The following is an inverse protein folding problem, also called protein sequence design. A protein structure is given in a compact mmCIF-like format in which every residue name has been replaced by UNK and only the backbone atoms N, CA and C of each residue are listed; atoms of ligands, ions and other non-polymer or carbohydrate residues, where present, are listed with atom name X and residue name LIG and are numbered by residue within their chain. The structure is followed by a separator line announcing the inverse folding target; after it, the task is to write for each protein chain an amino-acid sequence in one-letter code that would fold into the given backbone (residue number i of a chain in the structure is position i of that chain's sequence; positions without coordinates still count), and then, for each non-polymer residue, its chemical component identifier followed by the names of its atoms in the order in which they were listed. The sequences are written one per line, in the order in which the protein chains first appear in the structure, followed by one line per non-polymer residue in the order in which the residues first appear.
data_IF_855849874489
#
_entry.id   IF_855849874489
#
_cell.length_a   1.000
_cell.length_b   1.000
_cell.length_c   1.000
_cell.angle_alpha   90.00
_cell.angle_beta   90.00
_cell.angle_gamma   90.00
#
_symmetry.space_group_name_H-M   'P 1'
#
loop_
_entity.id
_entity.type
_entity.pdbx_description
1 polymer ?
2 non-polymer ?
3 non-polymer ?
4 non-polymer ?
5 water ?
#
# COMPACT_ATOMS: atom_id res chain seq x y z
N UNK A 1 16.54 -11.45 -3.87
CA UNK A 1 15.31 -11.77 -3.09
C UNK A 1 14.37 -10.58 -3.06
N UNK A 2 13.07 -10.86 -3.01
CA UNK A 2 12.05 -9.81 -3.05
C UNK A 2 11.91 -9.11 -1.71
N UNK A 3 11.69 -7.80 -1.78
CA UNK A 3 11.26 -7.03 -0.63
C UNK A 3 9.89 -7.54 -0.17
N UNK A 4 9.52 -7.18 1.05
CA UNK A 4 8.28 -7.62 1.66
C UNK A 4 7.59 -6.40 2.23
N UNK A 5 6.26 -6.38 2.16
CA UNK A 5 5.49 -5.29 2.75
C UNK A 5 4.48 -5.84 3.74
N UNK A 6 4.44 -5.25 4.92
CA UNK A 6 3.37 -5.49 5.90
C UNK A 6 2.56 -4.22 6.08
N UNK A 7 1.24 -4.38 6.11
CA UNK A 7 0.31 -3.28 6.26
C UNK A 7 -0.52 -3.50 7.51
N UNK A 8 -0.61 -2.47 8.34
CA UNK A 8 -1.62 -2.44 9.39
C UNK A 8 -2.66 -1.41 8.98
N UNK A 9 -3.90 -1.87 8.85
CA UNK A 9 -5.01 -1.02 8.41
C UNK A 9 -5.85 -0.65 9.63
N UNK A 10 -5.98 0.65 9.90
CA UNK A 10 -6.77 1.13 11.03
C UNK A 10 -8.11 1.69 10.54
N UNK A 11 -9.20 1.19 11.11
CA UNK A 11 -10.51 1.80 10.95
C UNK A 11 -10.70 2.77 12.10
N UNK A 12 -10.98 4.03 11.76
CA UNK A 12 -10.98 5.11 12.73
C UNK A 12 -12.31 5.85 12.74
N UNK A 13 -12.67 6.41 13.89
CA UNK A 13 -13.83 7.30 13.95
C UNK A 13 -13.63 8.49 13.02
N UNK A 14 -14.70 8.90 12.35
CA UNK A 14 -14.68 10.03 11.43
C UNK A 14 -13.98 11.26 12.02
N UNK A 15 -13.04 11.82 11.26
CA UNK A 15 -12.33 13.03 11.65
C UNK A 15 -11.04 12.83 12.42
N UNK A 16 -10.71 11.59 12.76
CA UNK A 16 -9.55 11.32 13.62
C UNK A 16 -8.27 10.91 12.87
N UNK A 17 -8.31 10.87 11.54
CA UNK A 17 -7.14 10.43 10.76
C UNK A 17 -5.89 11.26 11.04
N UNK A 18 -6.03 12.58 11.00
CA UNK A 18 -4.87 13.48 11.12
C UNK A 18 -4.18 13.37 12.48
N UNK A 19 -4.97 13.39 13.57
CA UNK A 19 -4.43 13.22 14.92
C UNK A 19 -3.74 11.87 15.09
N UNK A 20 -4.29 10.82 14.47
CA UNK A 20 -3.71 9.48 14.52
C UNK A 20 -2.37 9.43 13.78
N UNK A 21 -2.32 10.05 12.60
CA UNK A 21 -1.10 10.07 11.78
C UNK A 21 0.07 10.75 12.53
N UNK A 22 -0.23 11.80 13.30
CA UNK A 22 0.79 12.50 14.07
C UNK A 22 1.51 11.61 15.11
N UNK A 23 0.86 10.53 15.53
CA UNK A 23 1.43 9.59 16.50
C UNK A 23 2.58 8.77 15.90
N UNK A 24 2.76 8.87 14.59
CA UNK A 24 3.79 8.13 13.88
C UNK A 24 5.01 8.97 13.51
N UNK A 25 4.96 10.27 13.81
CA UNK A 25 6.07 11.16 13.48
C UNK A 25 7.38 10.77 14.15
N UNK A 26 7.28 10.30 15.40
CA UNK A 26 8.45 9.97 16.20
C UNK A 26 8.75 8.47 16.20
N UNK A 27 9.98 8.12 15.88
CA UNK A 27 10.39 6.71 15.86
C UNK A 27 10.49 6.11 17.25
N UNK A 28 10.16 4.82 17.35
CA UNK A 28 10.16 4.11 18.63
C UNK A 28 10.88 2.77 18.51
N UNK A 29 11.88 2.72 17.66
CA UNK A 29 12.79 1.57 17.61
C UNK A 29 12.81 0.80 16.32
N UNK A 30 11.76 0.92 15.50
CA UNK A 30 11.69 0.15 14.25
C UNK A 30 12.92 0.35 13.35
N UNK A 31 13.49 1.56 13.41
CA UNK A 31 14.66 1.90 12.61
C UNK A 31 15.93 1.11 13.01
N UNK A 32 15.90 0.47 14.17
CA UNK A 32 17.05 -0.32 14.67
C UNK A 32 17.01 -1.77 14.19
N UNK A 33 15.93 -2.15 13.50
CA UNK A 33 15.75 -3.52 13.05
C UNK A 33 16.48 -3.75 11.73
N UNK A 34 17.35 -4.76 11.72
CA UNK A 34 18.01 -5.20 10.51
C UNK A 34 16.97 -5.65 9.50
N UNK A 35 17.01 -5.05 8.31
CA UNK A 35 16.04 -5.37 7.27
C UNK A 35 14.94 -4.34 7.07
N UNK A 36 14.71 -3.49 8.07
CA UNK A 36 13.72 -2.42 7.91
C UNK A 36 14.21 -1.37 6.91
N UNK A 37 13.35 -0.98 5.98
CA UNK A 37 13.73 -0.03 4.94
C UNK A 37 12.94 1.27 4.96
N UNK A 38 11.60 1.15 4.88
CA UNK A 38 10.72 2.31 4.65
C UNK A 38 9.39 2.15 5.35
N UNK A 39 8.78 3.27 5.72
CA UNK A 39 7.37 3.27 6.11
C UNK A 39 6.58 4.42 5.48
N UNK A 40 5.31 4.16 5.14
CA UNK A 40 4.37 5.17 4.68
C UNK A 40 3.14 5.08 5.58
N UNK A 41 2.61 6.23 5.96
CA UNK A 41 1.36 6.28 6.72
C UNK A 41 0.38 7.11 5.89
N UNK A 42 -0.74 6.49 5.50
CA UNK A 42 -1.65 7.08 4.51
C UNK A 42 -3.04 7.31 5.07
N UNK A 43 -3.75 8.28 4.50
CA UNK A 43 -5.18 8.46 4.75
C UNK A 43 -5.91 8.19 3.45
N UNK A 44 -6.90 7.31 3.49
CA UNK A 44 -7.69 6.98 2.31
C UNK A 44 -8.62 8.15 1.96
N UNK A 45 -8.66 8.49 0.68
CA UNK A 45 -9.54 9.55 0.20
C UNK A 45 -10.82 8.92 -0.34
N UNK A 46 -11.92 9.10 0.39
CA UNK A 46 -13.21 8.54 0.00
C UNK A 46 -14.34 9.31 0.67
N UNK A 47 -15.56 8.79 0.60
CA UNK A 47 -16.70 9.44 1.24
C UNK A 47 -17.37 8.56 2.31
N UNK A 48 -16.61 7.61 2.86
CA UNK A 48 -17.13 6.68 3.86
C UNK A 48 -17.34 7.35 5.23
N UNK A 49 -18.13 6.70 6.08
CA UNK A 49 -18.47 7.23 7.41
C UNK A 49 -17.35 7.11 8.44
N UNK A 50 -16.33 6.31 8.13
CA UNK A 50 -15.17 6.13 9.01
C UNK A 50 -13.93 6.62 8.29
N UNK A 51 -12.91 7.01 9.05
CA UNK A 51 -11.60 7.33 8.46
C UNK A 51 -10.80 6.03 8.35
N UNK A 52 -9.85 6.01 7.42
CA UNK A 52 -9.00 4.85 7.25
C UNK A 52 -7.55 5.28 7.12
N UNK A 53 -6.73 4.78 8.05
CA UNK A 53 -5.31 5.02 8.01
C UNK A 53 -4.55 3.70 7.84
N UNK A 54 -3.62 3.68 6.88
CA UNK A 54 -2.80 2.50 6.65
C UNK A 54 -1.34 2.78 6.99
N UNK A 55 -0.71 1.82 7.64
CA UNK A 55 0.71 1.88 7.98
C UNK A 55 1.41 0.79 7.17
N UNK A 56 2.15 1.23 6.15
CA UNK A 56 2.82 0.33 5.24
C UNK A 56 4.29 0.28 5.60
N UNK A 57 4.80 -0.91 5.89
CA UNK A 57 6.21 -1.07 6.25
C UNK A 57 6.87 -1.94 5.20
N UNK A 58 8.06 -1.53 4.76
CA UNK A 58 8.77 -2.19 3.68
C UNK A 58 10.08 -2.74 4.22
N UNK A 59 10.34 -4.01 3.91
CA UNK A 59 11.42 -4.79 4.51
C UNK A 59 12.23 -5.50 3.46
N UNK A 60 13.49 -5.80 3.78
CA UNK A 60 14.32 -6.65 2.92
C UNK A 60 13.77 -8.08 2.80
N UNK A 61 13.05 -8.54 3.83
CA UNK A 61 12.49 -9.88 3.87
C UNK A 61 11.33 -9.96 4.86
N UNK A 62 10.47 -10.97 4.68
CA UNK A 62 9.44 -11.30 5.65
C UNK A 62 10.04 -11.69 7.03
N UNK A 63 11.21 -12.34 7.01
CA UNK A 63 11.92 -12.69 8.24
C UNK A 63 12.22 -11.46 9.08
N UNK A 64 12.69 -10.39 8.42
CA UNK A 64 12.98 -9.11 9.07
C UNK A 64 11.75 -8.54 9.76
N UNK A 65 10.61 -8.55 9.06
CA UNK A 65 9.37 -8.10 9.66
C UNK A 65 9.00 -8.95 10.88
N UNK A 66 9.10 -10.29 10.72
CA UNK A 66 8.77 -11.20 11.81
C UNK A 66 9.61 -10.94 13.07
N UNK A 67 10.89 -10.65 12.86
CA UNK A 67 11.80 -10.27 13.95
C UNK A 67 11.31 -9.03 14.67
N UNK A 68 10.88 -8.02 13.91
CA UNK A 68 10.35 -6.82 14.53
C UNK A 68 9.06 -7.10 15.27
N UNK A 69 8.15 -7.84 14.65
CA UNK A 69 6.86 -8.14 15.26
C UNK A 69 7.02 -8.80 16.63
N UNK A 70 8.04 -9.63 16.78
CA UNK A 70 8.31 -10.34 18.03
C UNK A 70 9.29 -9.64 18.97
N UNK A 71 9.69 -8.42 18.62
CA UNK A 71 10.76 -7.71 19.33
C UNK A 71 10.27 -6.88 20.53
N UNK A 72 11.20 -6.56 21.42
CA UNK A 72 10.95 -5.64 22.51
C UNK A 72 10.52 -4.25 22.02
N UNK A 73 11.11 -3.77 20.93
CA UNK A 73 10.78 -2.42 20.43
C UNK A 73 9.35 -2.32 19.91
N UNK A 74 8.85 -3.40 19.31
CA UNK A 74 7.45 -3.44 18.90
C UNK A 74 6.52 -3.25 20.10
N UNK A 75 6.80 -4.01 21.16
CA UNK A 75 6.03 -3.92 22.40
C UNK A 75 6.08 -2.52 22.99
N UNK A 76 7.27 -1.92 23.02
CA UNK A 76 7.44 -0.57 23.54
C UNK A 76 6.60 0.45 22.76
N UNK A 77 6.69 0.37 21.44
CA UNK A 77 5.97 1.30 20.56
C UNK A 77 4.46 1.22 20.78
N UNK A 78 3.97 0.04 21.12
CA UNK A 78 2.53 -0.20 21.21
C UNK A 78 1.95 -0.27 22.62
N UNK A 79 2.79 -0.12 23.64
CA UNK A 79 2.35 -0.35 25.03
C UNK A 79 1.21 0.56 25.51
N UNK A 80 1.13 1.77 24.96
CA UNK A 80 0.05 2.71 25.32
C UNK A 80 -1.08 2.78 24.29
N UNK A 81 -0.99 1.97 23.25
CA UNK A 81 -2.02 1.93 22.20
C UNK A 81 -3.25 1.17 22.69
N UNK A 82 -4.41 1.80 22.56
CA UNK A 82 -5.68 1.14 22.88
C UNK A 82 -6.66 1.22 21.73
N UNK A 83 -7.55 0.23 21.67
CA UNK A 83 -8.69 0.27 20.76
C UNK A 83 -9.89 0.78 21.53
N UNK A 84 -10.83 1.41 20.82
CA UNK A 84 -12.10 1.85 21.39
C UNK A 84 -12.78 0.72 22.18
N UNK A 85 -12.59 -0.51 21.71
CA UNK A 85 -13.19 -1.70 22.30
C UNK A 85 -12.52 -2.20 23.58
N UNK A 86 -11.32 -1.71 23.88
CA UNK A 86 -10.63 -2.07 25.11
C UNK A 86 -11.32 -1.46 26.34
N UNK A 87 -11.17 -2.13 27.49
CA UNK A 87 -11.72 -1.65 28.77
C UNK A 87 -11.32 -0.22 29.09
N UNK A 88 -10.06 0.11 28.77
CA UNK A 88 -9.51 1.44 29.03
C UNK A 88 -9.31 2.25 27.74
N UNK A 89 -10.09 1.93 26.71
CA UNK A 89 -9.95 2.58 25.41
C UNK A 89 -10.90 3.72 25.14
N UNK A 90 -11.37 4.35 26.21
CA UNK A 90 -12.36 5.45 26.11
C UNK A 90 -11.92 6.60 25.21
N UNK A 91 -10.64 6.97 25.29
CA UNK A 91 -10.13 8.10 24.51
C UNK A 91 -9.62 7.71 23.12
N UNK A 92 -9.70 6.42 22.79
CA UNK A 92 -9.21 5.94 21.49
C UNK A 92 -10.24 6.08 20.36
N UNK A 93 -9.84 6.68 19.22
CA UNK A 93 -10.68 6.70 18.04
C UNK A 93 -10.49 5.46 17.16
N UNK A 94 -9.64 4.54 17.59
CA UNK A 94 -9.30 3.36 16.78
C UNK A 94 -10.32 2.25 16.99
N UNK A 95 -11.12 1.98 15.97
CA UNK A 95 -12.22 1.01 16.07
C UNK A 95 -11.77 -0.43 15.87
N UNK A 96 -10.81 -0.61 14.97
CA UNK A 96 -10.28 -1.94 14.67
C UNK A 96 -9.00 -1.83 13.86
N UNK A 97 -8.27 -2.93 13.79
CA UNK A 97 -7.15 -3.06 12.87
C UNK A 97 -7.15 -4.41 12.18
N UNK A 98 -6.51 -4.45 11.02
CA UNK A 98 -6.30 -5.70 10.32
C UNK A 98 -4.99 -5.63 9.59
N UNK A 99 -4.24 -6.73 9.65
CA UNK A 99 -2.91 -6.84 9.05
C UNK A 99 -2.97 -7.54 7.70
N UNK A 100 -2.26 -6.98 6.72
CA UNK A 100 -2.13 -7.57 5.39
C UNK A 100 -0.66 -7.71 5.05
N UNK A 101 -0.34 -8.72 4.25
CA UNK A 101 1.06 -9.04 3.94
C UNK A 101 1.23 -9.22 2.44
N UNK A 102 2.35 -8.72 1.93
CA UNK A 102 2.58 -8.67 0.49
C UNK A 102 4.02 -9.02 0.12
N UNK A 103 4.17 -9.76 -0.98
CA UNK A 103 5.45 -9.88 -1.64
C UNK A 103 5.59 -8.70 -2.60
N UNK A 104 6.72 -7.99 -2.55
CA UNK A 104 6.98 -6.92 -3.52
C UNK A 104 7.67 -7.55 -4.74
N UNK A 105 6.92 -7.70 -5.82
CA UNK A 105 7.42 -8.30 -7.05
C UNK A 105 8.26 -7.39 -7.91
N UNK A 106 8.05 -6.07 -7.76
CA UNK A 106 8.78 -5.08 -8.56
C UNK A 106 8.78 -3.73 -7.86
N UNK A 107 9.89 -3.01 -7.97
CA UNK A 107 10.00 -1.64 -7.49
C UNK A 107 10.84 -0.77 -8.42
N UNK A 108 10.39 0.48 -8.61
CA UNK A 108 11.12 1.47 -9.40
C UNK A 108 11.13 2.81 -8.68
N UNK A 109 12.30 3.45 -8.66
CA UNK A 109 12.49 4.77 -8.08
C UNK A 109 12.98 5.73 -9.16
N UNK A 110 12.33 6.87 -9.30
CA UNK A 110 12.84 7.96 -10.13
C UNK A 110 13.95 8.68 -9.37
N UNK B 2 2.27 17.41 1.03
CA UNK B 2 2.18 15.93 1.18
C UNK B 2 2.27 15.19 -0.15
N UNK B 3 2.96 14.05 -0.13
CA UNK B 3 2.95 13.14 -1.27
C UNK B 3 1.55 12.53 -1.43
N UNK B 4 1.34 11.92 -2.58
CA UNK B 4 0.06 11.32 -2.94
C UNK B 4 0.32 9.90 -3.43
N UNK B 5 -0.58 8.98 -3.10
CA UNK B 5 -0.48 7.61 -3.59
C UNK B 5 -1.74 7.21 -4.33
N UNK B 6 -1.56 6.62 -5.51
CA UNK B 6 -2.66 6.00 -6.24
C UNK B 6 -2.39 4.51 -6.34
N UNK B 7 -3.42 3.72 -6.02
CA UNK B 7 -3.35 2.27 -6.10
C UNK B 7 -4.31 1.75 -7.17
N UNK B 8 -3.81 0.91 -8.07
CA UNK B 8 -4.71 0.09 -8.89
C UNK B 8 -4.69 -1.33 -8.35
N UNK B 9 -5.85 -1.79 -7.90
CA UNK B 9 -6.00 -3.12 -7.30
C UNK B 9 -6.59 -4.10 -8.31
N UNK B 10 -5.78 -5.07 -8.74
CA UNK B 10 -6.20 -6.04 -9.75
C UNK B 10 -6.74 -7.31 -9.13
N UNK B 11 -7.98 -7.63 -9.49
CA UNK B 11 -8.62 -8.88 -9.10
C UNK B 11 -8.33 -9.87 -10.24
N UNK B 12 -7.64 -10.96 -9.91
CA UNK B 12 -7.11 -11.88 -10.90
C UNK B 12 -7.58 -13.30 -10.65
N UNK B 13 -7.60 -14.13 -11.69
CA UNK B 13 -7.81 -15.56 -11.50
C UNK B 13 -6.76 -16.16 -10.56
N UNK B 14 -7.18 -17.13 -9.75
CA UNK B 14 -6.28 -17.82 -8.84
C UNK B 14 -5.02 -18.28 -9.56
N UNK B 15 -3.86 -17.97 -8.94
CA UNK B 15 -2.56 -18.39 -9.47
C UNK B 15 -1.96 -17.52 -10.57
N UNK B 16 -2.68 -16.48 -11.00
CA UNK B 16 -2.18 -15.64 -12.12
C UNK B 16 -1.36 -14.42 -11.72
N UNK B 17 -1.13 -14.22 -10.43
CA UNK B 17 -0.39 -13.05 -9.96
C UNK B 17 0.98 -12.92 -10.61
N UNK B 18 1.73 -14.02 -10.64
CA UNK B 18 3.14 -13.96 -11.06
C UNK B 18 3.30 -13.57 -12.53
N UNK B 19 2.49 -14.18 -13.39
CA UNK B 19 2.55 -13.85 -14.81
C UNK B 19 2.11 -12.40 -15.06
N UNK B 20 1.19 -11.91 -14.23
CA UNK B 20 0.71 -10.54 -14.34
C UNK B 20 1.81 -9.56 -13.92
N UNK B 21 2.48 -9.85 -12.80
CA UNK B 21 3.55 -8.98 -12.31
C UNK B 21 4.69 -8.82 -13.31
N UNK B 22 4.99 -9.89 -14.05
CA UNK B 22 6.06 -9.87 -15.05
C UNK B 22 5.82 -8.82 -16.13
N UNK B 23 4.55 -8.48 -16.35
CA UNK B 23 4.17 -7.48 -17.36
C UNK B 23 4.61 -6.07 -16.99
N UNK B 24 4.95 -5.87 -15.72
CA UNK B 24 5.32 -4.56 -15.19
C UNK B 24 6.83 -4.29 -15.15
N UNK B 25 7.63 -5.25 -15.58
CA UNK B 25 9.09 -5.16 -15.38
C UNK B 25 9.78 -3.99 -16.10
N UNK B 26 9.37 -3.70 -17.33
CA UNK B 26 9.97 -2.59 -18.08
C UNK B 26 9.04 -1.40 -18.18
N UNK B 27 9.58 -0.22 -17.91
CA UNK B 27 8.79 1.01 -17.89
C UNK B 27 8.28 1.39 -19.29
N UNK B 28 7.12 2.04 -19.32
CA UNK B 28 6.50 2.46 -20.58
C UNK B 28 6.14 3.94 -20.59
N UNK B 29 6.82 4.73 -19.76
CA UNK B 29 6.71 6.18 -19.82
C UNK B 29 6.23 6.88 -18.58
N UNK B 30 5.71 6.13 -17.60
CA UNK B 30 5.23 6.77 -16.36
C UNK B 30 6.34 7.61 -15.73
N UNK B 31 7.58 7.13 -15.87
CA UNK B 31 8.73 7.77 -15.25
C UNK B 31 9.04 9.16 -15.85
N UNK B 32 8.43 9.47 -17.00
CA UNK B 32 8.63 10.75 -17.69
C UNK B 32 7.71 11.87 -17.19
N UNK B 33 6.72 11.51 -16.37
CA UNK B 33 5.77 12.49 -15.86
C UNK B 33 6.38 13.26 -14.69
N UNK B 34 6.37 14.59 -14.79
CA UNK B 34 6.84 15.43 -13.70
C UNK B 34 6.02 15.15 -12.44
N UNK B 35 6.71 14.80 -11.36
CA UNK B 35 6.05 14.52 -10.09
C UNK B 35 5.96 13.06 -9.73
N UNK B 36 6.15 12.18 -10.72
CA UNK B 36 6.25 10.76 -10.42
C UNK B 36 7.49 10.48 -9.59
N UNK B 37 7.35 9.65 -8.57
CA UNK B 37 8.47 9.33 -7.67
C UNK B 37 8.82 7.85 -7.58
N UNK B 38 7.85 7.01 -7.23
CA UNK B 38 8.08 5.59 -6.95
C UNK B 38 6.92 4.73 -7.43
N UNK B 39 7.20 3.48 -7.76
CA UNK B 39 6.13 2.49 -7.91
C UNK B 39 6.52 1.15 -7.28
N UNK B 40 5.52 0.50 -6.67
CA UNK B 40 5.64 -0.87 -6.14
C UNK B 40 4.57 -1.72 -6.79
N UNK B 41 4.93 -2.94 -7.16
CA UNK B 41 3.94 -3.92 -7.64
C UNK B 41 3.97 -5.07 -6.66
N UNK B 42 2.83 -5.32 -6.02
CA UNK B 42 2.77 -6.30 -4.93
C UNK B 42 1.79 -7.44 -5.19
N UNK B 43 2.08 -8.58 -4.58
CA UNK B 43 1.15 -9.72 -4.55
C UNK B 43 0.66 -9.91 -3.13
N UNK B 44 -0.65 -9.95 -2.95
CA UNK B 44 -1.22 -10.19 -1.63
C UNK B 44 -1.02 -11.65 -1.25
N UNK B 45 -0.43 -11.87 -0.08
CA UNK B 45 -0.16 -13.21 0.41
C UNK B 45 -1.39 -13.78 1.10
N UNK B 46 -1.48 -15.10 1.11
CA UNK B 46 -2.51 -15.82 1.85
C UNK B 46 -3.93 -15.66 1.29
N UNK B 47 -4.04 -15.32 0.01
CA UNK B 47 -5.37 -15.27 -0.63
C UNK B 47 -5.87 -16.69 -0.88
N UNK B 48 -7.18 -16.90 -0.69
CA UNK B 48 -7.77 -18.23 -0.86
C UNK B 48 -8.70 -18.36 -2.07
N UNK B 49 -9.07 -17.21 -2.64
CA UNK B 49 -9.99 -17.16 -3.76
C UNK B 49 -9.23 -16.59 -4.95
N UNK B 50 -9.65 -15.43 -5.43
CA UNK B 50 -8.94 -14.74 -6.50
C UNK B 50 -7.56 -14.26 -6.05
N UNK B 51 -6.60 -14.22 -6.98
CA UNK B 51 -5.31 -13.59 -6.69
C UNK B 51 -5.51 -12.08 -6.66
N UNK B 52 -4.59 -11.38 -6.00
CA UNK B 52 -4.66 -9.94 -5.93
C UNK B 52 -3.29 -9.33 -6.12
N UNK B 53 -3.19 -8.44 -7.11
CA UNK B 53 -1.97 -7.69 -7.37
C UNK B 53 -2.30 -6.22 -7.20
N UNK B 54 -1.44 -5.49 -6.48
CA UNK B 54 -1.62 -4.06 -6.31
C UNK B 54 -0.48 -3.30 -6.96
N UNK B 55 -0.85 -2.24 -7.67
CA UNK B 55 0.13 -1.34 -8.31
C UNK B 55 0.07 -0.03 -7.57
N UNK B 56 1.11 0.25 -6.79
CA UNK B 56 1.14 1.45 -5.95
C UNK B 56 2.06 2.46 -6.59
N UNK B 57 1.52 3.64 -6.87
CA UNK B 57 2.30 4.71 -7.49
C UNK B 57 2.36 5.91 -6.56
N UNK B 58 3.55 6.48 -6.39
CA UNK B 58 3.77 7.56 -5.43
C UNK B 58 4.20 8.81 -6.16
N UNK B 59 3.59 9.94 -5.78
CA UNK B 59 3.66 11.19 -6.55
C UNK B 59 3.86 12.37 -5.61
N UNK B 60 4.43 13.46 -6.13
CA UNK B 60 4.55 14.69 -5.34
C UNK B 60 3.18 15.33 -5.04
N UNK B 61 2.19 15.03 -5.89
CA UNK B 61 0.82 15.57 -5.73
C UNK B 61 -0.17 14.73 -6.52
N UNK B 62 -1.45 14.85 -6.16
CA UNK B 62 -2.53 14.28 -6.95
C UNK B 62 -2.55 14.83 -8.37
N UNK B 63 -2.24 16.13 -8.51
CA UNK B 63 -2.15 16.77 -9.82
C UNK B 63 -1.19 16.02 -10.76
N UNK B 64 -0.05 15.58 -10.22
CA UNK B 64 0.93 14.82 -11.00
C UNK B 64 0.32 13.51 -11.52
N UNK B 65 -0.37 12.79 -10.63
CA UNK B 65 -1.02 11.54 -11.01
C UNK B 65 -2.06 11.77 -12.12
N UNK B 66 -2.90 12.79 -11.94
CA UNK B 66 -3.90 13.13 -12.96
C UNK B 66 -3.25 13.43 -14.32
N UNK B 67 -2.13 14.15 -14.28
CA UNK B 67 -1.34 14.41 -15.49
C UNK B 67 -0.93 13.11 -16.20
N UNK B 68 -0.54 12.10 -15.42
CA UNK B 68 -0.23 10.81 -16.04
C UNK B 68 -1.48 10.12 -16.58
N UNK B 69 -2.57 10.14 -15.83
CA UNK B 69 -3.82 9.55 -16.31
C UNK B 69 -4.22 10.13 -17.65
N UNK B 70 -3.90 11.41 -17.86
CA UNK B 70 -4.26 12.17 -19.07
C UNK B 70 -3.21 12.12 -20.18
N UNK B 71 -2.15 11.35 -19.97
CA UNK B 71 -1.00 11.33 -20.87
C UNK B 71 -1.15 10.32 -22.00
N UNK B 72 -0.39 10.53 -23.08
CA UNK B 72 -0.33 9.51 -24.11
C UNK B 72 0.39 8.25 -23.66
N UNK B 73 1.38 8.39 -22.78
CA UNK B 73 2.10 7.20 -22.27
C UNK B 73 1.21 6.28 -21.45
N UNK B 74 0.24 6.85 -20.72
CA UNK B 74 -0.73 5.99 -20.01
C UNK B 74 -1.49 5.12 -21.01
N UNK B 75 -1.97 5.76 -22.08
CA UNK B 75 -2.71 5.05 -23.12
C UNK B 75 -1.87 3.98 -23.78
N UNK B 76 -0.62 4.32 -24.11
CA UNK B 76 0.30 3.37 -24.75
C UNK B 76 0.56 2.16 -23.87
N UNK B 77 0.79 2.41 -22.57
CA UNK B 77 1.07 1.33 -21.62
C UNK B 77 -0.09 0.34 -21.52
N UNK B 78 -1.31 0.84 -21.68
CA UNK B 78 -2.53 0.04 -21.48
C UNK B 78 -3.20 -0.43 -22.78
N UNK B 79 -2.58 -0.17 -23.93
CA UNK B 79 -3.25 -0.41 -25.21
C UNK B 79 -3.63 -1.88 -25.45
N UNK B 80 -2.78 -2.80 -25.03
CA UNK B 80 -3.06 -4.23 -25.23
C UNK B 80 -3.58 -4.94 -23.97
N UNK B 81 -4.00 -4.16 -22.97
CA UNK B 81 -4.57 -4.71 -21.74
C UNK B 81 -6.05 -5.05 -21.93
N UNK B 82 -6.41 -6.28 -21.59
CA UNK B 82 -7.80 -6.71 -21.69
C UNK B 82 -8.30 -7.30 -20.39
N UNK B 83 -9.56 -7.02 -20.09
CA UNK B 83 -10.27 -7.69 -19.01
C UNK B 83 -10.87 -8.96 -19.60
N UNK B 84 -11.07 -9.97 -18.75
CA UNK B 84 -11.65 -11.23 -19.22
C UNK B 84 -13.01 -11.01 -19.89
N UNK B 85 -13.75 -10.01 -19.41
CA UNK B 85 -15.08 -9.66 -19.93
C UNK B 85 -15.06 -9.05 -21.34
N UNK B 86 -13.93 -8.49 -21.75
CA UNK B 86 -13.83 -7.90 -23.09
C UNK B 86 -14.08 -8.95 -24.18
N UNK B 87 -14.65 -8.50 -25.28
CA UNK B 87 -14.98 -9.39 -26.41
C UNK B 87 -13.81 -10.28 -26.83
N UNK B 88 -12.61 -9.72 -26.80
CA UNK B 88 -11.38 -10.44 -27.14
C UNK B 88 -10.55 -10.78 -25.90
N UNK B 89 -11.17 -10.69 -24.73
CA UNK B 89 -10.43 -10.84 -23.46
C UNK B 89 -10.51 -12.19 -22.76
N UNK B 90 -11.17 -13.17 -23.39
CA UNK B 90 -11.37 -14.49 -22.78
C UNK B 90 -10.16 -15.09 -22.06
N UNK B 91 -8.98 -14.98 -22.68
CA UNK B 91 -7.75 -15.59 -22.17
C UNK B 91 -7.08 -14.77 -21.05
N UNK B 92 -7.53 -13.54 -20.85
CA UNK B 92 -6.97 -12.69 -19.80
C UNK B 92 -7.38 -13.21 -18.43
N UNK B 93 -6.44 -13.21 -17.47
CA UNK B 93 -6.76 -13.59 -16.10
C UNK B 93 -7.22 -12.40 -15.27
N UNK B 94 -7.25 -11.22 -15.88
CA UNK B 94 -7.64 -10.01 -15.15
C UNK B 94 -9.15 -9.86 -15.14
N UNK B 95 -9.75 -9.97 -13.96
CA UNK B 95 -11.21 -9.93 -13.81
C UNK B 95 -11.74 -8.50 -13.69
N UNK B 96 -11.12 -7.69 -12.83
CA UNK B 96 -11.51 -6.30 -12.66
C UNK B 96 -10.38 -5.52 -12.02
N UNK B 97 -10.55 -4.20 -12.01
CA UNK B 97 -9.66 -3.31 -11.27
C UNK B 97 -10.47 -2.36 -10.41
N UNK B 98 -9.84 -1.85 -9.35
CA UNK B 98 -10.41 -0.78 -8.54
C UNK B 98 -9.30 0.17 -8.12
N UNK B 99 -9.53 1.45 -8.32
CA UNK B 99 -8.55 2.50 -7.99
C UNK B 99 -8.82 3.05 -6.60
N UNK B 100 -7.76 3.16 -5.80
CA UNK B 100 -7.81 3.77 -4.48
C UNK B 100 -6.82 4.92 -4.44
N UNK B 101 -7.17 5.98 -3.73
CA UNK B 101 -6.36 7.20 -3.66
C UNK B 101 -6.07 7.58 -2.22
N UNK B 102 -4.85 8.06 -1.97
CA UNK B 102 -4.38 8.31 -0.60
C UNK B 102 -3.54 9.56 -0.46
N UNK B 103 -3.75 10.28 0.62
CA UNK B 103 -2.80 11.27 1.09
C UNK B 103 -1.74 10.52 1.85
N UNK B 104 -0.48 10.84 1.61
CA UNK B 104 0.61 10.29 2.41
C UNK B 104 0.91 11.28 3.53
N UNK B 105 0.46 10.94 4.74
CA UNK B 105 0.58 11.82 5.90
C UNK B 105 1.95 11.78 6.52
N UNK B 106 2.66 10.69 6.30
CA UNK B 106 4.01 10.55 6.84
C UNK B 106 4.84 9.55 6.05
N UNK B 107 6.12 9.86 5.89
CA UNK B 107 7.05 8.91 5.30
C UNK B 107 8.38 8.96 6.06
N UNK B 108 8.96 7.79 6.29
CA UNK B 108 10.30 7.65 6.87
C UNK B 108 11.10 6.59 6.14
N UNK B 109 12.37 6.90 5.88
CA UNK B 109 13.30 5.95 5.32
C UNK B 109 14.55 5.84 6.20
N UNK B 110 15.00 4.61 6.41
CA UNK B 110 16.20 4.35 7.20
C UNK B 110 17.44 4.73 6.39
X LIG C 1 3.02 2.38 16.07
X LIG C 1 -1.70 1.26 16.28
X LIG C 1 -0.07 -3.22 15.45
X LIG C 1 3.01 -0.93 12.50
X LIG C 1 1.66 2.52 16.32
X LIG C 1 0.93 3.66 16.83
X LIG C 1 -0.38 3.35 16.88
X LIG C 1 -0.54 1.99 16.39
X LIG C 1 -1.54 4.24 17.37
X LIG C 1 1.57 5.00 17.28
X LIG C 1 2.07 4.67 18.69
X LIG C 1 2.07 5.84 19.63
X LIG C 1 1.08 6.62 19.68
X LIG C 1 3.08 5.99 20.36
X LIG C 1 -1.71 -0.12 16.24
X LIG C 1 -2.73 -1.08 16.67
X LIG C 1 -2.25 -2.30 16.44
X LIG C 1 -0.93 -2.21 15.87
X LIG C 1 -4.10 -0.72 17.27
X LIG C 1 -2.96 -3.64 16.74
X LIG C 1 -2.43 -4.48 17.63
X LIG C 1 0.81 -3.02 14.40
X LIG C 1 1.23 -3.95 13.36
X LIG C 1 2.07 -3.30 12.54
X LIG C 1 2.23 -1.95 13.03
X LIG C 1 0.78 -5.42 13.23
X LIG C 1 2.78 -3.87 11.28
X LIG C 1 2.77 -3.17 10.15
X LIG C 1 3.45 0.12 13.28
X LIG C 1 4.68 0.85 13.11
X LIG C 1 4.70 1.90 14.22
X LIG C 1 3.48 1.69 14.98
X LIG C 1 5.74 0.65 12.02
X LIG C 1 5.84 2.90 14.48
X LIG C 1 6.88 2.05 15.24
X LIG C 1 8.20 2.75 15.51
X LIG C 1 9.09 2.08 16.10
X LIG C 1 8.38 3.94 15.14
X LIG C 1 0.72 1.54 16.05
X LIG C 1 -0.65 -0.87 15.78
X LIG C 1 1.44 -1.83 14.15
X LIG C 1 2.79 0.63 14.39
X LIG C 1 1.09 -0.14 15.11
X LIG D 1 0.29 0.21 13.27
X LIG D 1 -0.27 1.25 13.27
X LIG E 1 0.48 -0.99 -16.75
X LIG E 1 -3.67 -3.42 -16.01
X LIG E 1 -5.42 1.00 -15.17
X LIG E 1 -1.16 1.71 -13.01
X LIG E 1 -0.43 -2.04 -16.76
X LIG E 1 -0.27 -3.40 -17.21
X LIG E 1 -1.41 -4.06 -17.00
X LIG E 1 -2.35 -3.16 -16.39
X LIG E 1 -1.75 -5.54 -17.33
X LIG E 1 1.00 -3.98 -17.90
X LIG E 1 0.69 -3.80 -19.39
X LIG E 1 1.61 -4.57 -20.28
X LIG E 1 2.44 -3.91 -20.95
X LIG E 1 1.51 -5.82 -20.34
X LIG E 1 -4.60 -2.42 -15.85
X LIG E 1 -6.05 -2.47 -15.95
X LIG E 1 -6.53 -1.24 -15.73
X LIG E 1 -5.41 -0.35 -15.47
X LIG E 1 -6.86 -3.75 -16.27
X LIG E 1 -8.02 -0.81 -15.76
X LIG E 1 -8.40 0.26 -16.46
X LIG E 1 -4.48 1.56 -14.33
X LIG E 1 -4.64 2.64 -13.39
X LIG E 1 -3.46 2.82 -12.78
X LIG E 1 -2.50 1.87 -13.31
X LIG E 1 -5.96 3.41 -13.14
X LIG E 1 -3.16 3.87 -11.69
X LIG E 1 -2.36 3.55 -10.67
X LIG E 1 -0.26 1.19 -13.92
X LIG E 1 1.15 1.50 -14.04
X LIG E 1 1.67 0.67 -15.20
X LIG E 1 0.53 -0.06 -15.72
X LIG E 1 1.97 2.44 -13.16
X LIG E 1 3.11 0.72 -15.72
X LIG E 1 3.12 2.01 -16.57
X LIG E 1 4.46 2.38 -17.17
X LIG E 1 4.55 3.42 -17.87
X LIG E 1 5.47 1.68 -16.96
X LIG E 1 -1.70 -1.95 -16.23
X LIG E 1 -4.27 -1.11 -15.56
X LIG E 1 -3.17 1.14 -14.27
X LIG E 1 -0.57 0.28 -14.92
X LIG E 1 -2.42 -0.40 -15.26
X LIG F 1 -2.59 -1.74 -13.70
X LIG F 1 -1.93 -1.35 -12.84
X LIG G 1 -2.04 -18.73 -3.94
#
# INVERSE_FOLDING_TARGET
AHMFMAENRLQLQKGSAEETIERFYNRQGIETIEGFQQMFVTKTLNTEDTDEVKILTIWESEDSFNNWLNSDVFKEAHKNVRLKSDDDGQQSPILSNKVFKYDIGYHYQK
AHMFMAENRLQLQKGSAEETIERFYNRQGIETIEGFQQMFVTKTLNTEDTDEVKILTIWESEDSFNNWLNSDVFKEAHKNVRLKSDDDGQQSPILSNKVFKYDIGYHYQK
HEM CHA CHB CHC CHD C1A C2A C3A C4A CMA CAA CBA CGA O1A O2A C1B C2B C3B C4B CMB CAB CBB C1C C2C C3C C4C CMC CAC CBC C1D C2D C3D C4D CMD CAD CBD CGD O1D O2D NA NB NC ND FE
OXY O1 O2
HEM CHA CHB CHC CHD C1A C2A C3A C4A CMA CAA CBA CGA O1A O2A C1B C2B C3B C4B CMB CAB CBB C1C C2C C3C C4C CMC CAC CBC C1D C2D C3D C4D CMD CAD CBD CGD O1D O2D NA NB NC ND FE
OXY O1 O2
MG MG
#
